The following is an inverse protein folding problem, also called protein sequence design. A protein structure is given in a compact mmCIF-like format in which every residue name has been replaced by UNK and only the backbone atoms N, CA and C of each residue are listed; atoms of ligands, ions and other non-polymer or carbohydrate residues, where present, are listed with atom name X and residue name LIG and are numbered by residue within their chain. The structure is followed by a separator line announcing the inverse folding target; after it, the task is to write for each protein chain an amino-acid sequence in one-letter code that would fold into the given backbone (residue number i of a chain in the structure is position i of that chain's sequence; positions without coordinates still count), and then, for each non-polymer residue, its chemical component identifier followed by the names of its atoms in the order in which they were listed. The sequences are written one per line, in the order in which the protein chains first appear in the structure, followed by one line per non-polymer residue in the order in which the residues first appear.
data_IF_936279981183
#
_entry.id   IF_936279981183
#
_cell.length_a   1.000
_cell.length_b   1.000
_cell.length_c   1.000
_cell.angle_alpha   90.00
_cell.angle_beta   90.00
_cell.angle_gamma   90.00
#
_symmetry.space_group_name_H-M   'P 1'
#
loop_
_entity.id
_entity.type
_entity.pdbx_description
1 polymer ?
#
# COMPACT_ATOMS: atom_id res chain seq x y z
N UNK A 1 -22.90 -5.45 12.99
CA UNK A 1 -22.67 -6.05 11.62
C UNK A 1 -22.17 -7.37 11.55
N UNK A 2 -22.33 -7.82 10.44
CA UNK A 2 -22.09 -9.27 10.87
C UNK A 2 -20.29 -9.08 10.00
N UNK A 3 -19.57 -9.85 10.08
CA UNK A 3 -18.21 -9.38 9.51
C UNK A 3 -18.50 -9.76 8.28
N UNK A 4 -18.84 -10.55 7.67
CA UNK A 4 -18.97 -10.84 6.21
C UNK A 4 -19.56 -9.67 5.39
N UNK A 5 -20.22 -9.33 6.47
CA UNK A 5 -21.00 -7.74 5.37
C UNK A 5 -19.93 -6.90 5.25
N UNK A 6 -19.29 -6.59 6.35
CA UNK A 6 -18.28 -5.47 6.49
C UNK A 6 -17.25 -5.55 5.50
N UNK A 7 -16.68 -6.99 5.40
CA UNK A 7 -15.72 -7.74 4.21
C UNK A 7 -16.37 -6.99 2.87
N UNK A 8 -17.25 -7.67 2.48
CA UNK A 8 -18.12 -6.66 1.81
C UNK A 8 -18.47 -5.64 0.89
N UNK A 9 -18.32 -4.72 1.63
CA UNK A 9 -18.92 -3.11 1.82
C UNK A 9 -17.17 -2.52 1.57
N UNK A 10 -16.22 -3.27 2.18
CA UNK A 10 -15.02 -2.75 2.12
C UNK A 10 -14.20 -3.17 0.45
N UNK A 11 -14.74 -4.86 0.03
CA UNK A 11 -14.15 -5.26 -1.26
C UNK A 11 -14.79 -4.42 -2.61
N UNK A 12 -16.54 -3.74 -2.57
CA UNK A 12 -16.90 -3.20 -3.46
C UNK A 12 -16.27 -1.95 -3.35
N UNK A 13 -16.57 -1.11 -2.48
CA UNK A 13 -15.88 -0.05 -2.47
C UNK A 13 -14.49 0.23 -2.89
N UNK A 14 -13.31 -0.63 -2.60
CA UNK A 14 -12.54 -0.54 -2.80
C UNK A 14 -12.66 -0.48 -4.06
N UNK A 15 -13.24 -1.69 -4.30
CA UNK A 15 -12.91 -1.85 -5.84
C UNK A 15 -13.40 -0.92 -6.86
N UNK A 16 -14.45 -0.38 -6.56
CA UNK A 16 -15.30 0.42 -7.39
C UNK A 16 -14.24 2.07 -7.40
N UNK A 17 -13.42 2.79 -6.76
CA UNK A 17 -12.29 3.37 -6.35
C UNK A 17 -10.98 3.31 -6.99
N UNK A 18 -10.90 1.42 -7.24
CA UNK A 18 -9.76 1.35 -8.03
C UNK A 18 -10.06 1.53 -9.78
N UNK A 19 -11.38 0.66 -9.95
CA UNK A 19 -12.24 1.41 -11.24
C UNK A 19 -12.04 2.63 -11.59
N UNK A 20 -12.40 3.80 -10.68
CA UNK A 20 -12.89 4.96 -10.98
C UNK A 20 -11.15 5.58 -11.16
N UNK A 21 -10.25 5.13 -10.59
CA UNK A 21 -8.92 5.66 -10.68
C UNK A 21 -8.03 5.41 -11.60
N UNK A 22 -8.35 4.03 -11.84
CA UNK A 22 -7.52 3.53 -13.30
C UNK A 22 -8.26 3.88 -14.62
N UNK A 23 -9.75 4.62 -14.70
CA UNK A 23 -10.18 5.02 -15.59
C UNK A 23 -10.00 6.56 -15.96
N UNK A 24 -9.45 7.35 -15.06
CA UNK A 24 -9.21 8.43 -14.58
C UNK A 24 -7.88 8.23 -15.08
N UNK A 25 -6.78 7.51 -14.89
CA UNK A 25 -5.54 7.30 -15.17
C UNK A 25 -4.94 6.96 -16.55
N UNK A 26 -6.40 6.32 -17.13
CA UNK A 26 -6.05 6.41 -18.70
C UNK A 26 -6.06 7.18 -19.03
N UNK A 27 -7.28 8.31 -18.80
CA UNK A 27 -6.81 9.72 -19.60
C UNK A 27 -5.57 10.50 -19.29
N UNK A 28 -4.32 10.08 -18.57
CA UNK A 28 -3.63 10.75 -17.62
C UNK A 28 -2.53 10.50 -18.10
N UNK A 29 -1.49 10.71 -18.51
CA UNK A 29 0.18 10.24 -19.10
C UNK A 29 0.72 11.01 -17.55
N UNK A 30 1.90 9.91 -17.16
CA UNK A 30 2.22 8.73 -17.41
C UNK A 30 1.04 7.78 -16.88
N UNK A 31 0.76 6.72 -17.57
CA UNK A 31 0.02 5.30 -17.76
C UNK A 31 0.51 4.62 -16.31
N UNK A 32 1.45 4.33 -15.76
CA UNK A 32 1.99 3.74 -14.63
C UNK A 32 1.52 4.03 -13.26
N UNK A 33 0.62 5.51 -13.22
CA UNK A 33 0.29 5.93 -12.23
C UNK A 33 -1.06 5.20 -11.84
N UNK A 34 -1.89 4.48 -12.72
CA UNK A 34 -3.18 3.96 -13.00
C UNK A 34 -2.99 2.89 -11.69
N UNK A 35 -1.82 1.83 -12.31
CA UNK A 35 -1.45 0.62 -11.00
C UNK A 35 -1.30 0.91 -9.89
N UNK A 36 -0.15 2.11 -9.88
CA UNK A 36 -0.01 2.34 -8.39
C UNK A 36 -0.46 3.04 -7.38
N UNK A 37 -1.69 3.77 -7.94
CA UNK A 37 -2.65 4.13 -7.02
C UNK A 37 -4.23 3.70 -6.97
N UNK A 38 -4.37 3.01 -7.98
CA UNK A 38 -5.73 2.28 -7.53
C UNK A 38 -5.29 0.66 -7.00
N UNK A 39 -4.34 0.18 -6.93
CA UNK A 39 -3.89 -0.70 -6.10
C UNK A 39 -3.77 -0.73 -5.18
N UNK A 40 -2.77 -0.81 -4.18
CA UNK A 40 -2.54 -0.77 -2.68
C UNK A 40 -2.90 0.25 -1.63
N UNK A 41 -2.90 1.51 -2.90
CA UNK A 41 -3.41 3.06 -1.58
C UNK A 41 -4.81 3.06 -1.37
N UNK A 42 -5.23 2.68 -2.92
CA UNK A 42 -7.01 2.55 -2.62
C UNK A 42 -7.65 1.75 -1.73
N UNK A 43 -7.27 0.59 -2.06
CA UNK A 43 -7.64 -0.04 -1.07
C UNK A 43 -7.68 -0.31 0.59
N UNK A 44 -6.03 0.34 0.62
CA UNK A 44 -6.04 1.19 2.38
C UNK A 44 -6.75 2.30 2.55
N UNK A 45 -7.15 3.16 1.75
CA UNK A 45 -7.90 4.29 2.34
C UNK A 45 -9.16 3.68 2.58
N UNK A 46 -9.70 2.77 1.64
CA UNK A 46 -11.26 2.80 1.82
C UNK A 46 -11.04 1.81 3.22
N UNK A 47 -10.65 1.13 2.94
CA UNK A 47 -10.48 -0.01 4.12
C UNK A 47 -10.38 0.70 5.86
N UNK A 48 -9.43 1.77 5.77
CA UNK A 48 -9.21 2.27 6.85
C UNK A 48 -10.54 3.35 6.90
N UNK A 49 -11.00 3.79 6.44
CA UNK A 49 -12.65 4.97 6.33
C UNK A 49 -13.71 4.00 6.76
N UNK A 50 -13.50 2.87 6.11
CA UNK A 50 -14.73 1.77 6.61
C UNK A 50 -14.53 1.19 8.18
N UNK A 51 -13.50 0.93 8.34
CA UNK A 51 -12.69 0.45 9.28
C UNK A 51 -12.89 1.72 10.79
N UNK A 52 -12.73 3.12 10.63
CA UNK A 52 -13.09 4.25 11.31
C UNK A 52 -14.27 4.52 11.90
N UNK A 53 -15.11 3.93 10.98
CA UNK A 53 -16.71 4.33 10.78
C UNK A 53 -17.11 3.43 11.52
N UNK A 54 -16.60 1.63 11.53
CA UNK A 54 -17.54 0.53 12.27
C UNK A 54 -17.13 0.10 13.64
N UNK A 55 -15.50 0.41 14.04
CA UNK A 55 -14.93 -0.16 14.99
C UNK A 55 -13.90 1.68 15.88
N UNK A 56 -14.26 2.33 15.49
CA UNK A 56 -13.48 3.37 15.79
C UNK A 56 -11.91 4.31 15.42
N UNK A 57 -11.64 5.37 15.49
CA UNK A 57 -10.68 5.96 15.01
C UNK A 57 -8.94 5.41 15.71
N UNK A 58 -9.51 5.45 17.12
CA UNK A 58 -8.43 4.67 17.45
C UNK A 58 -7.31 3.53 17.14
N UNK A 59 -8.11 2.52 16.51
CA UNK A 59 -7.37 1.19 16.19
C UNK A 59 -6.87 1.84 14.57
N UNK A 60 -7.78 2.73 13.90
CA UNK A 60 -6.86 2.70 12.35
C UNK A 60 -6.25 3.88 12.78
N UNK A 61 -5.68 4.96 13.39
CA UNK A 61 -4.85 5.59 13.54
C UNK A 61 -3.61 4.77 13.68
N UNK A 62 -3.19 3.73 14.65
CA UNK A 62 -2.27 2.68 14.72
C UNK A 62 -1.92 1.92 13.11
N UNK A 63 -3.15 1.75 12.63
CA UNK A 63 -3.28 0.79 11.46
C UNK A 63 -2.55 1.78 10.01
N UNK A 64 -2.86 3.29 10.02
CA UNK A 64 -2.38 4.04 9.32
C UNK A 64 -0.58 4.80 9.56
N UNK A 65 -0.78 4.81 10.73
CA UNK A 65 0.93 4.97 11.07
C UNK A 65 1.94 3.54 10.59
N UNK A 66 1.50 2.53 10.76
CA UNK A 66 2.30 1.64 10.11
C UNK A 66 2.09 1.06 8.30
N UNK A 67 1.00 1.65 7.63
CA UNK A 67 0.95 1.98 6.79
C UNK A 67 2.28 2.85 5.95
N UNK A 68 2.34 4.32 6.62
CA UNK A 68 3.11 5.19 6.03
C UNK A 68 4.95 4.74 6.52
N UNK A 69 5.03 3.83 7.70
CA UNK A 69 5.83 3.07 7.79
C UNK A 69 6.71 1.94 6.72
N UNK A 70 5.49 1.33 6.41
CA UNK A 70 5.38 0.53 4.82
C UNK A 70 5.40 1.44 3.60
N UNK A 71 5.07 2.64 3.44
CA UNK A 71 5.15 3.38 2.53
C UNK A 71 6.98 3.67 2.29
N UNK A 72 7.18 4.23 3.44
CA UNK A 72 8.84 4.57 3.58
C UNK A 72 9.29 3.30 3.25
N UNK A 73 9.56 2.00 3.48
CA UNK A 73 9.79 0.70 3.19
C UNK A 73 9.93 1.25 1.37
N UNK A 74 8.72 1.24 1.16
CA UNK A 74 8.43 0.89 -0.43
C UNK A 74 9.20 1.96 -1.20
N UNK A 75 9.89 3.06 -0.67
CA UNK A 75 10.51 4.07 -1.79
C UNK A 75 11.90 3.61 -1.56
N UNK A 76 12.89 2.59 -0.53
CA UNK A 76 13.70 1.80 -0.48
C UNK A 76 13.85 1.02 -1.45
N UNK A 77 12.59 0.30 -1.61
CA UNK A 77 12.65 -1.02 -2.41
C UNK A 77 12.36 -0.52 -3.99
N UNK A 78 11.93 0.51 -3.93
CA UNK A 78 12.09 1.06 -5.45
C UNK A 78 13.07 1.79 -5.97
N UNK A 79 14.14 2.06 -5.01
CA UNK A 79 15.28 2.81 -5.49
C UNK A 79 16.21 1.68 -5.28
N UNK A 80 16.10 0.60 -4.58
CA UNK A 80 17.14 -0.65 -4.31
C UNK A 80 16.68 -1.39 -6.06
N UNK A 81 15.31 -1.59 -5.84
CA UNK A 81 14.87 -2.47 -7.23
C UNK A 81 15.85 -1.66 -8.66
N UNK A 82 15.80 -0.16 -8.61
CA UNK A 82 15.98 0.25 -9.73
C UNK A 82 17.51 -0.05 -10.04
N UNK A 83 18.60 -0.02 -9.41
CA UNK A 83 19.65 -0.44 -9.16
C UNK A 83 19.80 -2.00 -9.73
N UNK A 84 19.38 -2.59 -8.42
CA UNK A 84 19.59 -4.22 -8.43
C UNK A 84 19.06 -5.17 -9.28
N UNK A 85 18.33 -4.54 -10.07
CA UNK A 85 17.54 -5.69 -11.29
C UNK A 85 18.18 -5.06 -12.90
N UNK A 86 18.96 -4.17 -12.78
CA UNK A 86 19.93 -3.83 -13.70
C UNK A 86 21.33 -4.60 -13.28
N UNK A 87 21.75 -5.00 -12.41
CA UNK A 87 22.79 -5.48 -12.08
C UNK A 87 22.71 -6.89 -11.87
N UNK A 88 21.70 -8.00 -11.12
CA UNK A 88 21.50 -8.49 -11.06
C UNK A 88 20.26 -9.77 -11.61
N UNK A 89 19.68 -9.17 -12.78
CA UNK A 89 18.65 -9.63 -13.41
C UNK A 89 17.55 -9.20 -12.56
N UNK A 90 16.38 -9.63 -13.06
CA UNK A 90 14.74 -9.38 -12.40
C UNK A 90 14.96 -10.05 -11.07
N UNK A 91 14.85 -11.77 -11.08
CA UNK A 91 14.25 -12.44 -10.30
C UNK A 91 15.34 -11.75 -8.70
N UNK A 92 16.62 -11.76 -8.89
CA UNK A 92 17.24 -11.88 -7.92
C UNK A 92 17.78 -10.23 -7.25
N UNK A 93 17.38 -9.65 -8.36
CA UNK A 93 17.76 -7.86 -8.23
C UNK A 93 15.55 -7.79 -7.15
N UNK A 94 15.07 -8.22 -7.66
CA UNK A 94 14.21 -8.14 -6.54
C UNK A 94 13.96 -8.89 -5.49
N UNK A 95 14.33 -10.11 -5.62
CA UNK A 95 14.57 -10.94 -4.07
C UNK A 95 15.14 -10.07 -2.94
N UNK A 96 16.35 -9.35 -3.17
CA UNK A 96 17.24 -8.55 -2.36
C UNK A 96 16.81 -7.48 -2.10
N UNK A 97 15.53 -6.43 -2.83
CA UNK A 97 15.29 -5.39 -3.12
C UNK A 97 14.20 -5.55 -1.95
N UNK A 98 14.13 -6.84 -1.70
CA UNK A 98 12.24 -7.17 -0.37
C UNK A 98 13.32 -6.70 0.72
N UNK A 99 14.74 -7.35 1.53
CA UNK A 99 15.76 -6.81 1.97
C UNK A 99 15.55 -5.06 2.52
N UNK A 100 15.78 -4.32 1.00
CA UNK A 100 16.28 -3.22 1.68
C UNK A 100 14.38 -2.53 1.82
N UNK A 101 13.42 -3.05 1.53
CA UNK A 101 12.36 -2.78 2.03
C UNK A 101 11.96 -2.61 3.79
N UNK A 102 12.54 -4.37 3.89
CA UNK A 102 12.37 -5.04 5.07
C UNK A 102 12.84 -3.91 6.41
N UNK A 103 14.50 -3.88 6.42
CA UNK A 103 15.44 -3.28 6.97
C UNK A 103 14.28 -1.84 7.94
N UNK A 104 13.63 -0.59 6.57
CA UNK A 104 13.88 0.41 7.34
C UNK A 104 12.19 0.10 7.64
N UNK A 105 11.62 -0.51 7.00
CA UNK A 105 10.23 -0.51 7.80
C UNK A 105 9.82 -1.08 9.30
N UNK A 106 10.78 -2.94 9.14
CA UNK A 106 11.22 -2.89 10.46
C UNK A 106 12.18 -1.76 11.49
N UNK A 107 12.60 -0.96 11.32
CA UNK A 107 13.19 0.13 11.74
C UNK A 107 12.66 1.10 12.32
N UNK A 108 11.35 1.86 11.51
CA UNK A 108 10.64 2.89 11.67
C UNK A 108 9.43 1.92 12.77
N UNK A 109 9.11 0.88 12.66
CA UNK A 109 8.14 0.04 13.47
C UNK A 109 8.25 -0.06 14.77
N UNK A 110 9.92 -0.63 14.61
CA UNK A 110 10.82 -0.41 16.07
C UNK A 110 10.78 0.76 17.15
N UNK A 111 11.25 1.79 16.66
CA UNK A 111 11.86 3.17 16.92
C UNK A 111 10.56 3.80 17.04
N UNK A 112 9.42 3.58 16.69
CA UNK A 112 8.35 5.27 16.24
C UNK A 112 6.66 4.02 16.89
N UNK A 113 6.73 3.16 16.66
CA UNK A 113 5.45 2.57 16.83
C UNK A 113 5.15 1.26 17.72
N UNK A 114 6.49 1.07 18.19
CA UNK A 114 6.28 0.05 19.55
C UNK A 114 5.56 0.66 20.84
#
# INVERSE_FOLDING_TARGET
MSSAVLLGIRAIAAGTLVVAISMLSDRLKPKMFAGLFAGAPSVATVSLLVSGIAMGAAKDANAASGMIAGAVGLVFFSLAAAVLVKHLGAIAGSAVAWLAWAIPAFGLYWLFLR
#
